data_IF_769624200281
#
_entry.id   IF_769624200281
#
_cell.length_a   1.000
_cell.length_b   1.000
_cell.length_c   1.000
_cell.angle_alpha   90.00
_cell.angle_beta   90.00
_cell.angle_gamma   90.00
#
_symmetry.space_group_name_H-M   'P 1'
#
loop_
_entity.id
_entity.type
_entity.pdbx_description
1 polymer ?
#
# COMPACT_ATOMS: atom_id res chain seq x y z
N UNK A 1 12.68 13.16 4.58
CA UNK A 1 13.43 13.82 3.51
C UNK A 1 13.66 12.61 2.68
N UNK A 2 14.13 12.52 1.56
CA UNK A 2 14.62 11.57 1.06
C UNK A 2 16.53 11.41 1.43
N UNK A 3 16.46 10.37 2.14
CA UNK A 3 17.58 10.01 2.48
C UNK A 3 17.66 9.61 4.14
N UNK A 4 16.67 10.06 4.80
CA UNK A 4 16.39 9.12 5.95
C UNK A 4 16.02 7.71 6.13
N UNK A 5 16.24 7.24 7.34
CA UNK A 5 16.24 5.46 7.19
C UNK A 5 14.63 5.36 7.38
N UNK A 6 13.95 4.69 6.70
CA UNK A 6 12.32 4.46 6.27
C UNK A 6 12.09 3.82 8.00
N UNK A 7 12.84 3.11 8.53
CA UNK A 7 12.24 2.30 9.53
C UNK A 7 12.41 3.32 10.90
N UNK A 8 12.89 4.36 10.67
CA UNK A 8 13.19 5.60 11.40
C UNK A 8 11.94 6.63 11.45
N UNK A 9 11.04 6.47 10.07
CA UNK A 9 10.28 7.36 10.29
C UNK A 9 8.82 6.83 10.37
N UNK A 10 8.90 5.42 10.39
CA UNK A 10 7.75 4.55 10.97
C UNK A 10 7.49 4.71 12.42
N UNK A 11 9.00 4.18 12.80
CA UNK A 11 8.79 4.20 13.73
C UNK A 11 8.53 5.94 15.17
N UNK A 12 9.20 6.92 14.35
CA UNK A 12 8.40 7.95 15.30
C UNK A 12 7.11 8.40 14.69
N UNK A 13 6.36 8.19 14.06
CA UNK A 13 4.93 8.74 12.95
C UNK A 13 4.20 7.52 14.46
N UNK A 14 4.66 6.58 14.59
CA UNK A 14 3.88 5.17 14.89
C UNK A 14 4.11 5.83 16.71
N UNK A 15 4.43 6.00 17.02
CA UNK A 15 5.17 7.17 18.73
C UNK A 15 4.53 8.10 18.76
N UNK A 16 4.44 8.98 17.63
CA UNK A 16 3.28 10.62 17.72
C UNK A 16 2.13 10.04 17.87
N UNK A 17 1.32 9.52 16.67
CA UNK A 17 0.24 8.94 16.63
C UNK A 17 -0.82 8.46 17.62
N UNK A 18 -1.98 9.86 17.51
CA UNK A 18 -2.90 9.61 18.74
C UNK A 18 -4.20 8.78 18.04
N UNK A 19 -4.31 7.71 17.06
CA UNK A 19 -4.65 7.14 16.24
C UNK A 19 -3.89 6.21 15.44
N UNK A 20 -4.09 4.90 15.91
CA UNK A 20 -3.55 3.66 15.21
C UNK A 20 -4.60 2.90 14.30
N UNK A 21 -4.60 3.13 12.89
CA UNK A 21 -5.19 1.97 12.05
C UNK A 21 -4.86 0.54 12.09
N UNK A 22 -5.24 -0.74 12.51
CA UNK A 22 -4.79 -1.90 12.42
C UNK A 22 -5.37 -2.60 11.29
N UNK A 23 -5.26 -2.57 10.09
CA UNK A 23 -5.97 -2.45 8.86
C UNK A 23 -5.57 -4.50 8.88
N UNK A 24 -6.68 -5.28 9.25
CA UNK A 24 -6.32 -6.48 9.27
C UNK A 24 -6.53 -7.18 8.00
N UNK A 25 -6.00 -8.10 7.61
CA UNK A 25 -5.62 -9.04 6.40
C UNK A 25 -5.13 -10.70 6.76
N UNK A 26 -5.82 -11.51 6.03
CA UNK A 26 -4.82 -12.44 6.46
C UNK A 26 -3.17 -12.62 6.18
N UNK A 27 -3.26 -11.84 5.06
CA UNK A 27 -1.64 -11.15 5.03
C UNK A 27 -1.11 -10.74 6.49
N UNK A 28 -2.08 -9.75 6.62
CA UNK A 28 -0.87 -8.92 8.23
C UNK A 28 -1.44 -9.86 9.19
N UNK A 29 -1.91 -10.86 9.23
CA UNK A 29 -1.96 -11.97 10.05
C UNK A 29 -0.71 -13.25 10.17
N UNK A 30 -0.57 -13.19 8.75
CA UNK A 30 1.04 -14.47 9.04
C UNK A 30 2.26 -13.45 8.13
N UNK A 31 2.08 -11.85 8.36
CA UNK A 31 3.26 -10.95 8.48
C UNK A 31 4.15 -11.09 10.05
N UNK A 32 5.16 -12.15 10.01
CA UNK A 32 5.95 -11.74 11.63
C UNK A 32 6.08 -10.59 12.17
N UNK A 33 6.89 -9.73 11.33
CA UNK A 33 7.38 -8.69 11.86
C UNK A 33 6.28 -7.45 12.10
N UNK A 34 5.00 -7.74 11.20
CA UNK A 34 4.15 -6.47 11.07
C UNK A 34 2.87 -6.64 12.19
N UNK A 35 2.94 -8.04 12.61
CA UNK A 35 2.04 -8.42 13.56
C UNK A 35 2.13 -8.90 14.88
N UNK A 36 4.08 -9.13 15.33
CA UNK A 36 4.55 -8.82 16.76
C UNK A 36 4.75 -7.95 16.76
N UNK A 37 5.88 -6.95 16.38
CA UNK A 37 6.55 -5.74 17.18
C UNK A 37 5.56 -4.49 16.67
N UNK A 38 4.90 -4.36 15.66
CA UNK A 38 3.66 -2.94 15.46
C UNK A 38 2.91 -3.36 16.27
N UNK A 39 1.80 -4.10 16.02
CA UNK A 39 0.80 -4.73 16.98
C UNK A 39 0.26 -4.67 18.26
N UNK A 40 1.60 -5.25 18.72
CA UNK A 40 2.34 -5.06 20.21
C UNK A 40 2.30 -3.68 20.82
N UNK A 41 3.02 -3.40 20.23
CA UNK A 41 3.42 -1.13 20.11
C UNK A 41 2.15 -0.35 20.57
N UNK A 42 1.25 -1.03 19.51
CA UNK A 42 -0.18 -0.22 19.46
C UNK A 42 -1.20 -0.70 20.17
N UNK A 43 -1.07 -1.62 20.72
CA UNK A 43 -1.72 -2.55 21.66
C UNK A 43 -1.38 -1.78 23.09
N UNK A 44 -0.12 -1.64 23.47
CA UNK A 44 0.38 -1.40 24.60
C UNK A 44 -0.14 -0.01 24.76
N UNK A 45 0.45 1.09 23.87
CA UNK A 45 -0.49 2.18 23.85
C UNK A 45 -1.35 2.96 23.84
N UNK A 46 -2.25 1.71 23.65
CA UNK A 46 -3.78 1.91 23.68
C UNK A 46 -4.15 1.47 25.03
N UNK A 47 -3.46 0.65 25.75
CA UNK A 47 -3.76 -0.39 27.20
C UNK A 47 -3.45 1.03 27.59
N UNK A 48 -2.29 2.14 27.77
CA UNK A 48 -1.65 3.12 28.79
C UNK A 48 -2.91 4.24 28.40
N UNK A 49 -3.54 4.37 27.14
CA UNK A 49 -4.41 5.31 26.98
C UNK A 49 -3.82 6.57 26.21
N UNK A 50 -2.75 6.04 25.52
CA UNK A 50 -1.57 7.27 24.79
C UNK A 50 -2.12 7.35 23.24
N UNK A 51 -2.50 6.32 22.81
CA UNK A 51 -3.27 6.25 21.30
C UNK A 51 -4.78 5.28 21.42
N UNK A 52 -5.80 5.74 20.58
CA UNK A 52 -6.75 4.53 20.20
C UNK A 52 -6.20 3.92 19.19
N UNK A 53 -6.36 2.64 19.47
CA UNK A 53 -6.35 1.58 18.36
C UNK A 53 -7.75 1.54 17.77
N UNK A 54 -7.66 1.25 16.13
CA UNK A 54 -9.01 0.61 15.49
C UNK A 54 -9.04 -0.22 14.59
N UNK A 55 -9.33 -1.57 14.88
CA UNK A 55 -9.58 -2.69 14.11
C UNK A 55 -10.17 -2.48 12.63
N UNK A 56 -9.59 -2.37 11.48
CA UNK A 56 -10.02 -2.65 10.67
C UNK A 56 -10.11 -3.92 9.51
N UNK A 57 -11.48 -4.73 9.66
CA UNK A 57 -11.26 -6.33 8.65
C UNK A 57 -11.26 -5.86 7.62
N UNK A 58 -10.00 -5.90 6.78
CA UNK A 58 -9.64 -5.48 5.50
C UNK A 58 -10.97 -7.11 4.54
N UNK A 59 -10.25 -8.28 4.96
CA UNK A 59 -11.06 -9.58 4.31
C UNK A 59 -11.15 -10.52 5.43
N UNK A 60 -12.38 -11.63 5.31
CA UNK A 60 -12.47 -12.28 6.02
C UNK A 60 -11.27 -13.48 6.37
N UNK A 61 -11.01 -13.39 7.93
CA UNK A 61 -9.29 -13.89 8.51
C UNK A 61 -9.77 -14.31 10.14
N UNK A 62 -8.96 -15.10 10.41
CA UNK A 62 -9.60 -15.36 12.12
C UNK A 62 -8.60 -14.48 12.89
N UNK A 63 -9.32 -13.02 12.86
CA UNK A 63 -8.60 -11.38 14.03
C UNK A 63 -9.73 -12.13 15.18
N UNK A 64 -10.59 -13.00 15.45
CA UNK A 64 -11.51 -12.99 16.77
C UNK A 64 -10.33 -13.66 17.79
N UNK A 65 -9.23 -14.24 17.25
CA UNK A 65 -8.47 -15.14 17.74
C UNK A 65 -7.30 -14.39 18.34
N UNK A 66 -6.87 -12.99 17.52
CA UNK A 66 -6.21 -11.93 18.38
C UNK A 66 -6.31 -11.56 19.49
N UNK A 67 -5.20 -10.69 19.63
CA UNK A 67 -5.07 -10.14 21.10
C UNK A 67 -6.11 -8.73 21.21
N UNK A 68 -6.40 -8.16 19.90
CA UNK A 68 -6.91 -7.13 20.02
C UNK A 68 -8.14 -7.39 19.73
N UNK A 69 -8.64 -8.71 19.57
CA UNK A 69 -10.56 -8.95 19.89
C UNK A 69 -11.17 -8.02 20.58
N UNK A 70 -10.70 -7.81 21.83
CA UNK A 70 -11.48 -7.40 22.67
C UNK A 70 -11.87 -5.45 22.06
N UNK A 71 -10.64 -5.03 21.48
CA UNK A 71 -11.10 -3.96 20.73
C UNK A 71 -12.42 -3.35 19.63
N UNK A 72 -13.05 -2.51 19.53
CA UNK A 72 -14.23 -2.33 19.18
C UNK A 72 -14.13 -1.94 17.30
N UNK A 73 -14.09 -3.16 16.94
CA UNK A 73 -13.76 -3.15 15.23
C UNK A 73 -14.24 -1.68 14.60
N UNK A 74 -13.73 -1.23 13.29
CA UNK A 74 -14.49 0.04 12.52
C UNK A 74 -15.90 -0.30 12.24
N UNK A 75 -16.15 -1.47 11.51
CA UNK A 75 -17.10 -1.74 11.49
C UNK A 75 -18.00 -2.33 12.08
N UNK A 76 -19.32 -2.51 11.70
CA UNK A 76 -20.49 -2.87 12.36
C UNK A 76 -20.01 -4.41 12.98
N UNK A 77 -19.94 -5.17 13.83
CA UNK A 77 -20.19 -6.71 14.04
C UNK A 77 -18.58 -7.31 13.72
N UNK A 78 -17.26 -6.46 13.52
CA UNK A 78 -16.16 -6.89 13.01
C UNK A 78 -16.26 -7.13 11.09
N UNK A 79 -17.68 -6.85 10.68
CA UNK A 79 -17.69 -7.39 9.18
C UNK A 79 -17.11 -6.64 8.12
N UNK A 80 -16.01 -7.97 7.55
CA UNK A 80 -14.94 -7.38 6.49
C UNK A 80 -15.21 -6.54 5.36
N UNK A 81 -14.27 -5.14 4.85
CA UNK A 81 -15.03 -4.27 4.05
C UNK A 81 -15.14 -5.19 3.04
N UNK A 82 -14.60 -5.79 2.84
CA UNK A 82 -14.84 -6.47 1.34
C UNK A 82 -16.50 -7.38 0.92
N UNK A 83 -17.28 -7.70 2.45
CA UNK A 83 -18.13 -7.85 2.38
C UNK A 83 -19.39 -7.34 2.47
N UNK A 84 -19.03 -5.80 2.29
CA UNK A 84 -20.18 -4.89 2.09
C UNK A 84 -20.65 -4.84 0.55
N UNK A 85 -21.81 -4.44 0.82
CA UNK A 85 -22.03 -4.34 -1.04
C UNK A 85 -21.12 -2.88 -1.98
N UNK A 86 -20.22 -2.84 -1.57
CA UNK A 86 -19.73 -1.78 -2.04
C UNK A 86 -18.51 -1.34 -1.10
N UNK A 87 -16.92 -1.37 -1.94
CA UNK A 87 -16.44 -0.96 -0.68
C UNK A 87 -16.18 0.83 -0.04
N UNK A 88 -17.38 1.41 -0.91
CA UNK A 88 -17.30 2.61 -0.23
C UNK A 88 -18.16 2.60 0.77
N UNK A 89 -19.08 1.54 1.01
CA UNK A 89 -20.03 1.24 2.07
C UNK A 89 -19.12 0.87 3.23
N UNK A 90 -18.24 0.12 3.14
CA UNK A 90 -17.71 -0.29 3.90
C UNK A 90 -16.32 0.96 4.24
N UNK A 91 -15.80 1.74 4.25
CA UNK A 91 -14.71 2.44 4.41
C UNK A 91 -15.61 3.82 4.65
N UNK A 92 -16.96 4.29 4.71
CA UNK A 92 -18.08 5.08 5.69
C UNK A 92 -18.18 4.72 6.89
N UNK A 93 -17.98 3.09 7.03
CA UNK A 93 -18.11 3.06 8.93
C UNK A 93 -16.85 2.78 9.35
N UNK A 94 -15.78 3.25 8.45
CA UNK A 94 -14.65 3.14 8.88
C UNK A 94 -13.89 4.70 9.22
N UNK A 95 -14.30 6.07 8.35
CA UNK A 95 -14.66 6.98 8.09
C UNK A 95 -15.22 7.84 9.87
N UNK A 96 -16.50 6.78 9.85
CA UNK A 96 -17.22 7.71 11.29
C UNK A 96 -16.71 7.14 12.50
N UNK A 97 -15.72 5.51 12.35
CA UNK A 97 -15.07 5.46 13.47
C UNK A 97 -13.62 6.34 14.07
N UNK A 98 -13.00 6.81 12.58
CA UNK A 98 -12.18 7.68 12.78
C UNK A 98 -12.87 8.75 13.72
N UNK A 99 -13.87 9.21 13.59
CA UNK A 99 -14.63 10.66 13.57
C UNK A 99 -14.86 10.72 14.86
N UNK A 100 -15.26 9.34 15.68
CA UNK A 100 -15.77 9.26 17.04
C UNK A 100 -14.49 9.31 17.50
N UNK A 101 -13.79 8.93 17.04
CA UNK A 101 -12.05 8.93 17.95
C UNK A 101 -11.87 9.85 18.15
N UNK A 102 -11.72 10.73 17.27
CA UNK A 102 -11.42 12.22 17.32
C UNK A 102 -12.16 13.19 17.99
N UNK A 103 -13.29 13.01 18.15
CA UNK A 103 -14.26 13.47 18.96
C UNK A 103 -14.10 12.83 20.54
N UNK A 104 -13.31 11.83 21.04
CA UNK A 104 -13.20 11.39 21.98
C UNK A 104 -11.70 12.36 22.55
N UNK A 105 -11.00 12.27 21.51
CA UNK A 105 -9.53 13.10 21.81
C UNK A 105 -9.91 14.54 22.31
N UNK A 106 -10.70 15.29 20.99
CA UNK A 106 -11.03 16.50 21.82
C UNK A 106 -11.29 16.83 23.08
N UNK A 107 -12.55 15.92 23.51
CA UNK A 107 -13.17 16.48 25.03
C UNK A 107 -12.53 14.95 26.10
N UNK A 108 -11.15 14.79 25.48
CA UNK A 108 -10.20 14.86 26.75
C UNK A 108 -9.25 15.77 26.45
N UNK A 109 -9.06 16.55 26.13
CA UNK A 109 -7.82 17.82 26.01
C UNK A 109 -8.71 18.81 27.00
N UNK A 110 -9.42 18.83 26.91
CA UNK A 110 -10.64 20.12 27.11
C UNK A 110 -10.70 19.49 28.90
N UNK A 111 -10.87 18.05 29.80
CA UNK A 111 -10.14 17.85 31.00
C UNK A 111 -9.07 18.02 31.78
N UNK A 112 -8.16 18.29 31.08
CA UNK A 112 -6.89 18.31 31.54
C UNK A 112 -6.32 19.61 32.14
N UNK A 113 -7.19 20.28 32.06
CA UNK A 113 -6.90 21.86 32.50
C UNK A 113 -7.76 22.44 33.75
N UNK A 114 -8.07 22.08 34.74
CA UNK A 114 -8.25 22.99 36.07
C UNK A 114 -7.13 23.67 36.59
N UNK A 115 -7.23 24.83 36.02
CA UNK A 115 -6.63 25.99 37.10
C UNK A 115 -5.89 27.46 36.17
N UNK A 116 -6.85 28.13 36.47
CA UNK A 116 -6.96 29.58 36.71
C UNK A 116 -7.51 30.83 35.96
N UNK A 117 -8.01 31.93 36.86
CA UNK A 117 -9.44 32.77 36.50
C UNK A 117 -8.73 33.63 35.76
N UNK A 118 -9.72 34.13 34.69
CA UNK A 118 -9.86 35.83 34.15
C UNK A 118 -8.71 36.11 33.39
N UNK A 119 -8.72 35.87 32.33
CA UNK A 119 -8.81 36.63 30.86
C UNK A 119 -9.61 36.98 30.13
N UNK A 120 -10.15 38.05 29.82
CA UNK A 120 -10.33 38.72 28.45
C UNK A 120 -11.24 38.13 27.10
N UNK A 121 -12.73 37.91 26.92
CA UNK A 121 -13.14 37.50 25.69
C UNK A 121 -12.57 38.22 24.42
N UNK A 122 -11.51 37.17 23.86
CA UNK A 122 -11.88 37.24 22.80
C UNK A 122 -12.12 35.85 22.10
N UNK A 123 -13.16 36.54 20.90
CA UNK A 123 -13.68 35.60 20.22
C UNK A 123 -12.81 34.69 19.36
N UNK A 124 -12.13 33.65 19.39
CA UNK A 124 -11.88 32.76 18.69
C UNK A 124 -12.80 32.06 17.81
N UNK A 125 -13.59 32.49 17.00
CA UNK A 125 -14.31 32.18 15.66
C UNK A 125 -13.71 30.69 15.53
N UNK A 126 -14.30 29.80 16.09
CA UNK A 126 -14.22 28.37 15.76
C UNK A 126 -15.02 28.17 13.98
N UNK A 127 -13.67 27.75 12.82
CA UNK A 127 -14.04 27.94 11.83
C UNK A 127 -15.39 27.38 11.53
N UNK A 128 -16.55 27.70 11.43
CA UNK A 128 -17.48 27.49 11.11
C UNK A 128 -17.47 26.64 9.70
N UNK A 129 -17.25 24.93 9.89
CA UNK A 129 -17.53 24.65 8.37
C UNK A 129 -18.60 25.03 8.36
N UNK A 130 -18.58 25.66 6.95
CA UNK A 130 -19.87 26.13 6.16
C UNK A 130 -20.02 25.03 5.09
N UNK A 131 -21.25 24.51 5.06
CA UNK A 131 -21.76 23.79 4.33
C UNK A 131 -21.49 24.07 2.97
N UNK A 132 -20.12 22.45 2.69
CA UNK A 132 -19.84 22.93 1.15
C UNK A 132 -20.26 21.34 0.52
N UNK A 133 -20.23 21.21 -1.18
CA UNK A 133 -19.95 19.86 -1.35
C UNK A 133 -18.71 18.86 -1.13
N UNK A 134 -18.96 18.03 -0.93
CA UNK A 134 -17.62 16.61 -1.08
C UNK A 134 -17.62 16.59 -2.19
N UNK A 135 -17.94 16.86 -3.48
CA UNK A 135 -17.55 16.74 -4.84
C UNK A 135 -17.30 18.01 -5.23
N UNK A 136 -15.34 17.96 -4.84
CA UNK A 136 -14.86 19.44 -5.47
C UNK A 136 -14.14 19.11 -6.56
N UNK A 137 -13.97 18.01 -7.36
CA UNK A 137 -13.08 17.00 -8.27
C UNK A 137 -13.42 18.07 -9.27
N UNK A 138 -12.42 18.38 -9.91
CA UNK A 138 -12.62 19.06 -11.27
C UNK A 138 -11.69 18.25 -12.07
N UNK A 139 -12.05 17.38 -13.02
CA UNK A 139 -11.32 16.81 -13.88
C UNK A 139 -10.33 18.08 -14.33
N UNK A 140 -8.37 17.60 -13.98
CA UNK A 140 -7.68 18.42 -14.28
C UNK A 140 -7.37 17.83 -16.03
N UNK A 141 -6.95 18.36 -16.72
CA UNK A 141 -6.23 17.88 -17.68
C UNK A 141 -5.51 17.52 -17.70
N UNK A 142 -4.87 16.11 -17.51
CA UNK A 142 -3.16 15.61 -17.43
C UNK A 142 -2.37 15.69 -18.59
N UNK A 143 -1.66 16.08 -18.36
CA UNK A 143 -0.23 16.75 -19.95
C UNK A 143 0.58 15.04 -19.83
N UNK A 144 1.12 15.29 -21.09
CA UNK A 144 1.90 14.16 -21.29
C UNK A 144 3.38 14.37 -20.50
N UNK A 145 3.76 15.20 -19.70
CA UNK A 145 4.40 15.46 -18.61
C UNK A 145 4.32 14.88 -17.58
N UNK A 146 3.15 14.73 -17.31
CA UNK A 146 2.08 14.29 -16.22
C UNK A 146 2.44 12.71 -16.20
N UNK A 147 2.25 12.16 -17.38
CA UNK A 147 2.68 10.74 -17.43
C UNK A 147 3.73 10.55 -17.75
N UNK A 148 4.58 11.23 -18.43
CA UNK A 148 6.18 10.80 -18.30
C UNK A 148 6.45 10.46 -16.93
N UNK A 149 6.46 12.22 -15.98
CA UNK A 149 6.64 11.88 -14.94
C UNK A 149 6.37 10.82 -14.08
N UNK A 150 4.73 10.23 -14.19
CA UNK A 150 4.29 9.23 -13.43
C UNK A 150 4.77 7.33 -14.16
N UNK A 151 5.69 7.14 -15.30
CA UNK A 151 5.88 6.54 -15.79
C UNK A 151 7.68 6.58 -15.05
N UNK A 152 8.32 7.66 -14.66
CA UNK A 152 9.67 7.57 -14.12
C UNK A 152 9.07 6.98 -12.78
N UNK A 153 8.54 7.88 -11.75
CA UNK A 153 8.23 7.74 -10.69
C UNK A 153 7.95 5.68 -10.74
N UNK A 154 6.94 5.40 -11.01
CA UNK A 154 6.50 4.27 -11.12
C UNK A 154 7.59 2.86 -11.58
N UNK A 155 8.32 3.27 -12.52
CA UNK A 155 9.57 2.29 -12.69
C UNK A 155 10.75 2.39 -11.57
N UNK A 156 11.04 3.76 -10.71
CA UNK A 156 11.98 4.32 -9.81
C UNK A 156 11.02 3.17 -8.57
N UNK A 157 9.64 3.34 -8.55
CA UNK A 157 8.97 2.43 -7.01
C UNK A 157 9.42 1.16 -7.97
N UNK A 158 9.13 0.26 -8.80
CA UNK A 158 9.58 -1.03 -9.32
C UNK A 158 10.89 -1.28 -9.20
N UNK A 159 11.94 -0.51 -9.39
CA UNK A 159 12.95 -0.88 -9.11
C UNK A 159 13.72 -1.06 -7.36
N UNK A 160 12.92 -0.24 -6.64
CA UNK A 160 13.14 -0.24 -5.08
C UNK A 160 12.02 -1.79 -4.74
N UNK A 161 11.21 -1.78 -5.37
CA UNK A 161 10.11 -2.95 -4.76
C UNK A 161 11.39 -4.36 -4.72
N UNK A 162 11.83 -4.25 -6.28
CA UNK A 162 11.84 -5.68 -7.01
C UNK A 162 13.23 -5.75 -6.05
N UNK A 163 14.02 -4.54 -5.66
CA UNK A 163 16.14 -5.00 -4.99
C UNK A 163 15.05 -5.62 -3.46
N UNK A 164 14.26 -4.94 -2.53
CA UNK A 164 13.86 -4.93 -1.41
C UNK A 164 13.31 -6.66 -1.27
N UNK A 165 12.70 -7.02 -2.17
CA UNK A 165 11.72 -8.16 -2.25
C UNK A 165 12.94 -9.52 -2.59
N UNK A 166 13.79 -9.25 -3.55
CA UNK A 166 14.94 -10.04 -3.59
C UNK A 166 15.67 -10.33 -2.25
N UNK A 167 16.03 -8.79 -1.70
CA UNK A 167 16.60 -9.11 -0.31
C UNK A 167 15.90 -10.18 0.98
N UNK A 168 15.34 -9.91 0.64
CA UNK A 168 13.99 -10.38 1.53
C UNK A 168 13.57 -12.06 1.06
N UNK A 169 13.50 -12.15 -0.13
CA UNK A 169 13.29 -13.31 -0.41
C UNK A 169 14.68 -14.56 -0.14
N UNK A 170 15.56 -14.16 -0.31
CA UNK A 170 17.34 -14.60 0.05
C UNK A 170 16.71 -14.51 1.74
N UNK A 171 16.72 -13.93 2.51
CA UNK A 171 16.50 -13.85 3.89
C UNK A 171 15.86 -14.66 4.53
N UNK A 172 15.11 -15.21 4.05
CA UNK A 172 13.68 -15.97 4.57
C UNK A 172 13.85 -17.63 4.21
N UNK A 173 14.63 -17.79 2.59
CA UNK A 173 14.26 -19.16 1.67
C UNK A 173 16.54 -19.52 1.90
N UNK A 174 16.47 -20.64 2.94
CA UNK A 174 17.54 -20.99 3.08
C UNK A 174 17.87 -22.09 1.46
N UNK A 175 18.93 -21.42 0.60
CA UNK A 175 19.60 -22.36 -0.34
C UNK A 175 18.77 -21.75 -1.72
N UNK A 176 17.93 -20.48 -1.68
CA UNK A 176 17.81 -19.61 -2.96
C UNK A 176 19.21 -18.53 -3.12
N UNK A 177 19.83 -18.59 -4.24
CA UNK A 177 20.53 -17.66 -4.43
C UNK A 177 19.66 -16.28 -5.06
N UNK A 178 20.23 -15.01 -5.50
CA UNK A 178 19.19 -13.61 -5.75
C UNK A 178 20.25 -13.24 -7.06
N UNK A 179 20.14 -12.62 -7.75
CA UNK A 179 20.65 -11.61 -8.88
C UNK A 179 20.03 -10.86 -9.32
N UNK A 180 19.94 -9.75 -9.29
CA UNK A 180 19.19 -8.14 -9.09
C UNK A 180 20.33 -7.22 -9.87
N UNK A 181 20.28 -6.69 -11.14
CA UNK A 181 21.28 -6.05 -11.78
C UNK A 181 20.36 -5.02 -12.42
N UNK A 182 20.24 -3.27 -12.21
CA UNK A 182 20.31 -2.39 -13.00
C UNK A 182 20.93 -2.46 -14.27
N UNK A 183 20.82 -2.19 -15.36
CA UNK A 183 21.08 -2.40 -16.59
C UNK A 183 21.63 -0.95 -17.20
N UNK A 184 20.53 -0.12 -16.99
CA UNK A 184 20.48 1.31 -17.14
C UNK A 184 19.44 1.85 -16.51
N UNK A 185 19.43 3.20 -17.31
CA UNK A 185 18.66 4.18 -16.26
C UNK A 185 16.95 3.61 -16.50
N UNK A 186 16.73 2.96 -17.54
CA UNK A 186 15.50 2.56 -17.96
C UNK A 186 15.23 1.22 -17.62
N UNK A 187 16.38 0.55 -17.35
CA UNK A 187 16.21 -1.07 -17.28
C UNK A 187 16.69 -1.90 -16.23
N UNK A 188 16.13 -2.79 -15.61
CA UNK A 188 16.80 -3.91 -14.57
C UNK A 188 16.39 -5.53 -15.01
N UNK A 189 17.00 -6.28 -14.49
CA UNK A 189 17.15 -7.71 -14.77
C UNK A 189 17.30 -8.58 -13.66
N UNK A 190 16.42 -9.75 -13.33
CA UNK A 190 16.64 -10.36 -12.08
C UNK A 190 16.62 -11.87 -12.46
N UNK A 191 17.34 -12.66 -11.64
CA UNK A 191 16.99 -13.87 -11.45
C UNK A 191 17.20 -14.87 -9.86
N UNK A 192 16.54 -15.79 -9.88
CA UNK A 192 16.73 -16.50 -8.78
C UNK A 192 17.09 -18.13 -9.03
N UNK A 193 18.11 -18.21 -8.64
CA UNK A 193 18.73 -19.87 -8.57
C UNK A 193 18.30 -20.62 -7.25
N UNK A 194 17.54 -21.66 -7.72
CA UNK A 194 17.58 -22.89 -6.59
C UNK A 194 18.55 -23.92 -6.72
N UNK A 195 19.35 -24.46 -5.80
CA UNK A 195 20.41 -25.58 -6.48
C UNK A 195 21.32 -25.63 -7.46
N UNK A 196 21.53 -24.07 -7.58
CA UNK A 196 22.44 -23.75 -8.37
C UNK A 196 21.93 -23.22 -9.60
N UNK A 197 20.61 -23.83 -10.09
CA UNK A 197 20.34 -23.88 -11.00
C UNK A 197 18.82 -22.50 -11.21
N UNK A 198 18.95 -21.79 -12.39
CA UNK A 198 18.17 -20.77 -12.52
C UNK A 198 16.98 -20.99 -12.56
N UNK A 199 16.34 -20.87 -11.36
CA UNK A 199 14.59 -21.00 -11.63
C UNK A 199 13.33 -20.37 -12.33
N UNK A 200 13.99 -18.66 -11.71
CA UNK A 200 13.18 -17.68 -12.73
C UNK A 200 14.13 -16.81 -12.92
N UNK A 201 13.53 -15.93 -14.04
CA UNK A 201 14.32 -15.18 -14.55
C UNK A 201 13.41 -14.09 -15.08
N UNK A 202 13.81 -12.43 -14.80
CA UNK A 202 13.17 -11.22 -15.97
C UNK A 202 13.70 -10.41 -16.52
N UNK A 203 13.61 -9.59 -17.22
CA UNK A 203 13.98 -8.09 -17.42
C UNK A 203 12.99 -6.79 -17.55
N UNK A 204 12.98 -6.21 -16.99
CA UNK A 204 11.96 -4.69 -16.80
C UNK A 204 12.76 -3.62 -17.33
N UNK A 205 11.70 -2.93 -18.16
CA UNK A 205 12.37 -1.61 -19.05
C UNK A 205 11.24 -0.60 -18.85
N UNK A 206 11.74 0.72 -19.10
CA UNK A 206 10.80 1.31 -19.48
C UNK A 206 10.77 1.76 -21.07
N UNK A 207 10.11 1.52 -21.99
CA UNK A 207 9.76 2.00 -23.10
C UNK A 207 10.05 3.43 -23.86
N UNK A 208 10.69 4.25 -23.51
CA UNK A 208 10.98 5.63 -24.19
C UNK A 208 10.21 5.82 -25.29
N UNK A 209 10.38 4.51 -26.27
CA UNK A 209 9.61 4.64 -27.83
C UNK A 209 8.20 4.31 -27.67
N UNK A 210 7.46 5.22 -27.80
CA UNK A 210 6.21 5.12 -27.83
C UNK A 210 5.88 3.69 -28.93
N UNK A 211 6.48 2.98 -29.02
CA UNK A 211 6.42 1.56 -30.17
C UNK A 211 5.53 0.58 -30.03
N UNK A 212 4.18 0.91 -29.16
CA UNK A 212 2.44 0.27 -29.19
C UNK A 212 2.86 -0.83 -27.89
N UNK A 213 4.16 -0.88 -27.49
CA UNK A 213 4.43 -1.98 -26.28
C UNK A 213 4.13 -1.46 -24.83
N UNK A 214 3.43 -0.45 -24.33
CA UNK A 214 3.17 0.03 -23.36
C UNK A 214 4.40 0.75 -23.02
N UNK A 215 4.20 1.60 -21.88
CA UNK A 215 5.55 2.29 -21.19
C UNK A 215 6.21 1.70 -19.78
N UNK A 216 5.94 0.99 -19.61
CA UNK A 216 6.30 -0.20 -18.95
C UNK A 216 6.34 -1.84 -19.24
N UNK A 217 7.70 -2.46 -19.16
CA UNK A 217 7.41 -4.09 -19.97
C UNK A 217 8.58 -4.60 -19.24
N UNK A 218 7.55 -5.83 -19.00
CA UNK A 218 8.25 -7.38 -18.76
C UNK A 218 8.79 -8.29 -19.52
N UNK A 219 9.18 -8.92 -19.09
CA UNK A 219 9.92 -10.23 -20.12
C UNK A 219 10.38 -11.67 -18.97
N UNK A 220 9.74 -12.73 -19.18
CA UNK A 220 10.74 -13.70 -18.61
C UNK A 220 11.79 -13.85 -19.45
N UNK A 221 12.02 -13.66 -20.83
CA UNK A 221 13.16 -14.31 -21.09
C UNK A 221 14.19 -13.00 -21.70
N UNK A 222 14.08 -12.48 -20.42
CA UNK A 222 15.12 -10.82 -20.39
C UNK A 222 14.69 -10.04 -21.42
N UNK A 223 15.48 -8.57 -20.82
CA UNK A 223 14.92 -7.24 -21.85
C UNK A 223 15.16 -8.04 -23.55
N UNK A 224 13.71 -7.44 -24.12
CA UNK A 224 14.03 -7.62 -25.41
C UNK A 224 13.23 -6.54 -25.64
N UNK A 225 13.68 -5.61 -26.64
CA UNK A 225 13.54 -4.32 -27.30
C UNK A 225 11.85 -4.45 -27.97
N UNK A 226 11.67 -5.72 -28.62
CA UNK A 226 10.27 -5.55 -29.58
C UNK A 226 9.35 -6.53 -29.15
N UNK A 227 9.33 -7.45 -27.94
CA UNK A 227 8.49 -8.16 -27.24
C UNK A 227 8.44 -8.53 -25.67
N UNK A 228 7.52 -8.16 -25.21
CA UNK A 228 7.44 -8.39 -23.58
C UNK A 228 6.34 -9.42 -23.16
N UNK A 229 6.42 -9.97 -22.55
CA UNK A 229 5.26 -10.61 -21.88
C UNK A 229 3.89 -10.14 -21.49
N UNK A 230 4.23 -8.87 -20.55
CA UNK A 230 2.83 -7.94 -19.98
C UNK A 230 3.52 -6.56 -20.03
N UNK A 231 2.93 -5.60 -19.95
CA UNK A 231 3.07 -4.45 -20.25
C UNK A 231 1.71 -3.46 -19.31
N UNK A 232 2.94 -2.07 -18.96
CA UNK A 232 1.72 -1.32 -18.24
C UNK A 232 2.09 0.49 -18.95
N UNK A 233 0.88 0.07 -19.36
CA UNK A 233 0.67 1.65 -20.20
C UNK A 233 0.38 3.08 -18.31
N UNK A 234 0.58 4.12 -18.56
CA UNK A 234 0.40 5.14 -17.91
C UNK A 234 -1.16 5.34 -18.52
N UNK A 235 -2.02 5.62 -17.82
CA UNK A 235 -3.66 5.80 -17.85
C UNK A 235 -4.13 6.65 -16.80
N UNK A 236 -5.46 7.38 -17.41
CA UNK A 236 -5.46 8.40 -16.05
C UNK A 236 -7.62 7.99 -16.43
N UNK A 237 -8.36 8.72 -15.35
CA UNK A 237 -9.29 8.59 -15.25
C UNK A 237 -10.00 10.03 -15.48
N UNK A 238 -9.09 10.79 -15.31
CA UNK A 238 -9.22 12.67 -15.58
C UNK A 238 -9.36 13.30 -13.96
N UNK A 239 -8.94 12.15 -12.91
CA UNK A 239 -8.71 12.59 -11.35
C UNK A 239 -7.58 12.00 -11.21
N UNK A 240 -6.98 10.91 -11.55
CA UNK A 240 -6.14 9.94 -11.11
C UNK A 240 -5.10 9.61 -12.11
N UNK A 241 -3.88 9.39 -12.23
CA UNK A 241 -2.82 9.08 -13.10
C UNK A 241 -2.56 7.41 -12.29
N UNK A 242 -2.86 6.53 -13.01
CA UNK A 242 -2.14 5.11 -12.97
C UNK A 242 -1.50 4.24 -13.90
N UNK A 243 -1.67 2.82 -14.09
CA UNK A 243 -0.98 1.79 -14.56
C UNK A 243 -2.12 1.06 -15.19
N UNK A 244 -2.38 0.66 -16.28
CA UNK A 244 -3.44 -0.27 -16.81
C UNK A 244 -2.40 -1.52 -17.54
N UNK A 245 -2.51 -2.69 -16.96
CA UNK A 245 -1.91 -3.89 -18.19
C UNK A 245 -2.39 -4.31 -19.37
N UNK A 246 -1.65 -4.70 -20.27
CA UNK A 246 -2.40 -5.20 -21.14
C UNK A 246 -2.63 -6.44 -21.41
N UNK A 247 -2.67 -7.39 -20.57
CA UNK A 247 -3.31 -8.61 -20.68
C UNK A 247 -4.64 -8.49 -19.87
N UNK A 248 -4.84 -7.44 -18.94
CA UNK A 248 -5.85 -7.39 -17.70
C UNK A 248 -5.24 -8.03 -16.98
N UNK A 249 -6.06 -7.67 -15.65
CA UNK A 249 -6.19 -7.46 -14.70
C UNK A 249 -6.83 -9.62 -14.01
N UNK A 250 -6.61 -10.35 -15.14
CA UNK A 250 -7.11 -11.69 -15.23
C UNK A 250 -6.24 -12.60 -13.77
N UNK A 251 -5.15 -12.26 -13.26
CA UNK A 251 -4.76 -13.11 -12.83
C UNK A 251 -4.86 -12.59 -11.19
N UNK A 252 -5.59 -11.51 -10.96
CA UNK A 252 -5.75 -11.00 -9.51
C UNK A 252 -7.50 -11.12 -9.62
N UNK A 253 -8.14 -11.37 -10.23
CA UNK A 253 -9.25 -11.25 -9.82
C UNK A 253 -10.03 -9.59 -9.61
N UNK A 254 -9.20 -8.48 -10.41
CA UNK A 254 -9.90 -7.22 -9.91
C UNK A 254 -10.51 -6.73 -11.57
N UNK A 255 -11.10 -5.46 -11.34
CA UNK A 255 -11.92 -4.98 -12.73
C UNK A 255 -10.94 -4.80 -13.74
N UNK A 256 -11.33 -4.95 -14.94
CA UNK A 256 -10.54 -4.74 -15.83
C UNK A 256 -10.01 -2.88 -16.04
N UNK A 257 -11.03 -2.26 -15.74
CA UNK A 257 -10.81 -0.89 -16.30
C UNK A 257 -9.88 -0.11 -14.49
N UNK A 258 -9.55 -1.10 -13.74
CA UNK A 258 -9.18 -0.24 -12.61
C UNK A 258 -8.17 -0.03 -13.15
N UNK A 259 -7.34 1.31 -12.28
CA UNK A 259 -5.86 1.81 -12.67
C UNK A 259 -4.97 1.33 -11.77
N UNK A 260 -4.09 0.49 -11.70
CA UNK A 260 -3.18 -0.03 -10.74
C UNK A 260 -2.14 1.23 -10.35
N UNK A 261 -1.69 1.14 -8.51
CA UNK A 261 -0.93 2.26 -8.01
C UNK A 261 0.33 1.50 -8.42
N UNK A 262 1.51 2.50 -8.26
CA UNK A 262 2.96 1.84 -8.10
C UNK A 262 2.72 0.63 -7.74
N UNK A 263 2.33 0.23 -6.63
CA UNK A 263 2.30 -0.89 -5.65
C UNK A 263 1.85 -1.93 -6.80
N UNK A 264 -0.06 -1.59 -6.75
CA UNK A 264 -0.36 -3.04 -7.35
C UNK A 264 0.72 -3.20 -8.84
N UNK A 265 0.64 -2.43 -9.37
CA UNK A 265 2.12 -2.41 -10.88
C UNK A 265 2.84 -3.40 -10.48
N UNK A 266 4.00 -3.25 -9.55
CA UNK A 266 4.81 -3.82 -8.55
C UNK A 266 4.49 -5.62 -8.33
N UNK A 267 3.26 -5.22 -7.65
CA UNK A 267 3.09 -6.65 -7.20
C UNK A 267 2.65 -7.65 -8.15
N UNK A 268 1.68 -6.92 -9.43
CA UNK A 268 1.50 -7.68 -10.51
C UNK A 268 2.87 -8.31 -10.96
N UNK A 269 3.70 -7.45 -11.56
CA UNK A 269 5.17 -7.89 -12.28
C UNK A 269 5.42 -9.08 -11.22
N UNK A 270 5.77 -8.62 -10.01
CA UNK A 270 6.08 -9.70 -9.10
C UNK A 270 5.93 -11.20 -8.76
N UNK A 271 4.43 -10.97 -9.01
CA UNK A 271 3.37 -12.20 -8.87
C UNK A 271 3.62 -13.00 -10.22
N UNK A 272 4.49 -12.38 -11.07
CA UNK A 272 4.36 -13.72 -12.83
C UNK A 272 5.57 -13.95 -12.42
N UNK A 273 6.87 -13.29 -12.15
CA UNK A 273 8.10 -13.15 -11.78
C UNK A 273 8.06 -14.57 -10.36
N UNK A 274 7.67 -14.32 -9.55
CA UNK A 274 7.42 -15.80 -8.73
C UNK A 274 6.80 -17.01 -9.03
N UNK A 275 5.66 -17.06 -9.49
CA UNK A 275 4.53 -17.74 -9.89
C UNK A 275 5.40 -19.20 -10.50
N UNK A 276 6.89 -19.23 -10.95
CA UNK A 276 7.19 -20.78 -11.34
C UNK A 276 7.69 -20.98 -10.03
N UNK A 277 8.36 -20.48 -9.30
CA UNK A 277 8.92 -20.96 -7.74
C UNK A 277 7.91 -21.12 -7.12
N UNK A 278 7.01 -20.47 -6.50
CA UNK A 278 5.80 -20.86 -5.76
C UNK A 278 5.05 -22.15 -6.34
N UNK A 279 4.97 -22.69 -7.64
CA UNK A 279 4.60 -23.95 -8.83
C UNK A 279 5.08 -25.00 -8.60
N UNK A 280 6.52 -24.86 -8.33
CA UNK A 280 7.59 -25.96 -8.86
C UNK A 280 7.46 -27.24 -8.35
N UNK A 281 6.19 -27.56 -7.38
CA UNK A 281 5.94 -28.51 -6.76
C UNK A 281 5.05 -29.15 -7.07
N UNK A 282 4.51 -28.73 -8.16
CA UNK A 282 3.02 -28.89 -8.51
C UNK A 282 2.77 -30.12 -9.92
N UNK A 283 3.89 -30.24 -10.27
CA UNK A 283 4.09 -31.29 -11.68
C UNK A 283 5.49 -32.95 -11.09
#
# INVERSE_FOLDING_TARGET
>A
MPGEEFEGQIDKNFLEADIVLLLVSSDFINSDYCFQVEMERALQRHDRGEAIVIPVILRPCAWKQLPFRKILAATKDGRPVVQFPSYDEGFVQVVDAVSRALDQLGAQSTRRNPLSPEATYTSNSHPVTTPRSSNLAIPKKITDLDRDRACKEGFEYLVRFFENSFEELKHRNVGLDTDFQIRDADSFSCAVYQDGQKACHCGIWRNSQRSGLGDICYSQSGIAKNSCNESMTVDDNGQVIGFRPLMGNHMMGGDRDALMTNEGMAEHFWGMFIYPLQNANRF
#
